data_IF_305938938934
#
_entry.id   IF_305938938934
#
_cell.length_a   1.000
_cell.length_b   1.000
_cell.length_c   1.000
_cell.angle_alpha   90.00
_cell.angle_beta   90.00
_cell.angle_gamma   90.00
#
_symmetry.space_group_name_H-M   'P 1'
#
loop_
_entity.id
_entity.type
_entity.pdbx_description
1 polymer ?
#
# COMPACT_ATOMS: atom_id res chain seq x y z
N UNK A 1 -14.92 -2.46 -15.10
CA UNK A 1 -14.42 -2.06 -15.54
C UNK A 1 -13.55 -2.01 -15.48
N UNK A 2 -13.08 -1.48 -15.79
CA UNK A 2 -12.51 -1.96 -16.15
C UNK A 2 -11.47 -1.90 -16.09
N UNK A 3 -11.09 -1.90 -16.20
CA UNK A 3 -10.26 -1.74 -15.87
C UNK A 3 -9.35 -1.61 -16.18
N UNK A 4 -8.36 -2.12 -16.40
CA UNK A 4 -7.62 -1.61 -16.41
C UNK A 4 -6.96 -1.16 -16.70
N UNK A 5 -7.31 0.22 -16.81
CA UNK A 5 -6.77 1.44 -16.51
C UNK A 5 -5.34 1.30 -15.56
N UNK A 6 -5.50 0.73 -14.19
CA UNK A 6 -4.15 0.49 -13.77
C UNK A 6 -3.56 -0.74 -13.65
N UNK A 7 -2.21 -0.85 -14.19
CA UNK A 7 -1.52 -1.36 -14.34
C UNK A 7 -1.02 -2.64 -13.21
N UNK A 8 -0.22 -3.55 -13.47
CA UNK A 8 0.04 -4.65 -12.24
C UNK A 8 1.29 -4.59 -12.19
N UNK A 9 1.70 -3.91 -11.71
CA UNK A 9 3.54 -3.90 -11.97
C UNK A 9 3.77 -4.86 -10.50
N UNK A 10 4.90 -5.65 -11.59
CA UNK A 10 5.54 -6.79 -11.00
C UNK A 10 5.93 -6.88 -9.53
N UNK A 11 6.22 -5.85 -8.90
CA UNK A 11 6.82 -5.58 -7.52
C UNK A 11 5.85 -5.32 -6.90
N UNK A 12 4.50 -5.51 -7.36
CA UNK A 12 3.62 -5.75 -6.21
C UNK A 12 3.27 -7.04 -5.89
N UNK A 13 3.50 -7.97 -6.60
CA UNK A 13 3.12 -9.45 -6.96
C UNK A 13 2.84 -9.75 -8.62
N UNK A 14 2.18 -9.01 -9.30
CA UNK A 14 2.08 -9.27 -10.45
C UNK A 14 0.48 -9.37 -10.87
N UNK A 15 -0.04 -9.98 -11.76
CA UNK A 15 -1.37 -9.60 -11.97
C UNK A 15 -2.02 -10.98 -11.76
N UNK A 16 -1.88 -12.10 -11.09
CA UNK A 16 -2.34 -13.14 -10.34
C UNK A 16 -2.07 -13.31 -9.37
N UNK A 17 -1.49 -12.55 -8.88
CA UNK A 17 -1.11 -13.01 -7.21
C UNK A 17 -2.37 -12.13 -6.17
N UNK A 18 -2.59 -13.38 -5.64
CA UNK A 18 -3.73 -12.66 -4.65
C UNK A 18 -3.68 -11.77 -3.63
N UNK A 19 -2.59 -11.71 -3.42
CA UNK A 19 -1.74 -10.97 -2.66
C UNK A 19 -1.55 -9.41 -2.70
N UNK A 20 -1.61 -9.29 -4.37
CA UNK A 20 -1.19 -8.16 -4.86
C UNK A 20 -2.19 -6.98 -3.73
N UNK A 21 -0.95 -6.10 -3.42
CA UNK A 21 -1.66 -4.76 -2.87
C UNK A 21 -3.01 -4.35 -3.36
N UNK A 22 -3.14 -3.71 -4.19
CA UNK A 22 -4.36 -3.66 -4.59
C UNK A 22 -5.58 -4.73 -4.18
N UNK A 23 -5.80 -5.83 -4.36
CA UNK A 23 -6.18 -6.62 -3.92
C UNK A 23 -6.66 -6.87 -2.73
N UNK A 24 -5.55 -6.52 -1.98
CA UNK A 24 -5.77 -6.60 -0.06
C UNK A 24 -6.59 -5.54 0.14
N UNK A 25 -6.23 -4.54 -0.35
CA UNK A 25 -6.49 -2.94 -0.09
C UNK A 25 -8.13 -3.62 -0.41
N UNK A 26 -9.06 -4.19 -1.72
CA UNK A 26 -9.93 -3.73 -2.10
C UNK A 26 -10.46 -4.88 -0.81
N UNK A 27 -9.97 -6.21 -0.95
CA UNK A 27 -10.80 -7.27 0.49
C UNK A 27 -11.09 -6.73 2.09
N UNK A 28 -10.32 -6.11 2.24
CA UNK A 28 -10.36 -5.22 3.83
C UNK A 28 -11.11 -4.69 3.32
N UNK A 29 -11.33 -3.46 2.36
CA UNK A 29 -12.08 -2.31 2.36
C UNK A 29 -11.42 -1.43 3.24
N UNK A 30 -9.35 -1.18 2.58
CA UNK A 30 -8.95 0.00 3.02
C UNK A 30 -9.07 1.38 2.88
N UNK A 31 -9.35 2.34 3.79
CA UNK A 31 -9.28 3.58 3.44
C UNK A 31 -8.47 4.22 2.82
N UNK A 32 -8.38 5.35 2.24
CA UNK A 32 -6.93 5.90 1.56
C UNK A 32 -5.66 5.68 2.77
N UNK A 33 -5.79 6.08 3.92
CA UNK A 33 -4.36 5.90 4.56
C UNK A 33 -4.25 4.90 4.72
N UNK A 34 -4.93 4.09 5.25
CA UNK A 34 -4.85 2.20 5.54
C UNK A 34 -4.44 1.64 4.05
N UNK A 35 -4.67 1.98 3.32
CA UNK A 35 -4.33 1.82 2.02
C UNK A 35 -3.02 1.77 1.57
N UNK A 36 -2.19 3.17 1.81
CA UNK A 36 -0.95 3.68 1.37
C UNK A 36 -0.42 2.69 2.18
N UNK A 37 -0.57 2.90 3.60
CA UNK A 37 0.13 1.84 4.53
C UNK A 37 0.57 0.70 4.32
N UNK A 38 -0.68 -0.74 3.56
CA UNK A 38 -0.42 -1.28 2.69
C UNK A 38 0.70 -1.47 1.64
N UNK A 39 0.31 -0.37 1.21
CA UNK A 39 1.11 -0.37 -0.36
C UNK A 39 2.68 -0.07 0.13
N UNK A 40 2.77 0.65 1.20
CA UNK A 40 4.10 0.68 1.13
C UNK A 40 4.72 -0.54 1.79
N UNK A 41 4.25 -0.63 2.67
CA UNK A 41 4.67 -1.99 3.56
C UNK A 41 4.92 -3.52 2.35
N UNK A 42 4.28 -3.42 1.27
CA UNK A 42 4.56 -4.59 0.63
C UNK A 42 5.05 -4.41 -0.36
N UNK A 43 5.75 -3.27 -0.82
CA UNK A 43 6.95 -2.70 -1.68
C UNK A 43 8.20 -2.24 -1.00
N UNK A 44 8.17 -2.42 0.38
CA UNK A 44 9.66 -1.88 1.09
C UNK A 44 10.72 -2.67 0.77
N UNK A 45 11.82 -1.96 -0.15
CA UNK A 45 12.98 -2.73 -0.43
C UNK A 45 12.70 -3.61 -1.65
N UNK A 46 11.65 -4.23 -1.84
CA UNK A 46 11.34 -5.01 -3.34
C UNK A 46 11.76 -4.20 -4.57
N UNK A 47 11.68 -2.88 -4.89
CA UNK A 47 11.83 -2.96 -6.02
C UNK A 47 13.26 -2.62 -5.89
N UNK A 48 13.39 -1.49 -4.81
CA UNK A 48 14.94 -0.61 -4.80
C UNK A 48 15.36 -0.84 -3.01
N UNK A 49 16.20 -1.83 -3.28
CA UNK A 49 16.49 -2.24 -1.91
C UNK A 49 17.21 -0.65 -0.68
N UNK A 50 18.04 0.09 -1.41
CA UNK A 50 18.38 0.99 -0.82
C UNK A 50 16.80 2.09 -0.49
N UNK A 51 15.58 1.54 -0.85
CA UNK A 51 14.77 2.11 -0.04
C UNK A 51 13.60 1.96 0.57
N UNK A 52 14.26 0.87 1.14
CA UNK A 52 13.57 0.29 2.12
C UNK A 52 12.75 1.05 3.19
N UNK A 53 13.79 1.50 3.82
CA UNK A 53 13.83 2.87 4.84
C UNK A 53 12.68 3.93 4.50
N UNK A 54 13.24 4.21 3.30
CA UNK A 54 11.92 5.50 2.69
C UNK A 54 10.52 4.80 2.85
N UNK A 55 10.58 3.72 2.15
CA UNK A 55 8.92 3.19 2.13
C UNK A 55 8.68 2.52 3.29
N UNK A 56 9.55 2.13 4.61
CA UNK A 56 8.66 2.14 5.61
C UNK A 56 8.54 3.43 5.88
N UNK A 57 8.85 4.69 6.00
CA UNK A 57 8.53 5.97 6.88
C UNK A 57 7.39 6.55 6.14
N UNK A 58 7.15 6.07 4.74
CA UNK A 58 6.31 6.53 4.20
C UNK A 58 4.80 5.57 4.99
N UNK A 59 5.29 4.54 5.15
CA UNK A 59 3.65 3.53 5.64
C UNK A 59 3.57 4.47 6.95
N UNK A 60 4.58 4.76 7.50
CA UNK A 60 4.43 5.01 9.51
C UNK A 60 3.46 6.11 9.02
N UNK A 61 3.85 7.43 8.19
CA UNK A 61 3.44 8.81 7.79
C UNK A 61 1.99 8.30 7.56
N UNK A 62 1.56 7.58 7.00
CA UNK A 62 0.37 7.54 6.68
C UNK A 62 -0.73 6.90 7.60
N UNK A 63 -0.05 5.77 8.50
CA UNK A 63 -0.36 5.18 9.37
C UNK A 63 -0.66 6.00 10.61
N UNK A 64 0.01 7.22 10.88
CA UNK A 64 0.05 7.76 12.10
C UNK A 64 -1.02 9.14 11.63
N UNK A 65 -1.17 9.38 10.51
CA UNK A 65 -2.08 10.22 9.65
C UNK A 65 -3.70 10.36 10.39
N UNK A 66 -3.58 8.77 10.36
CA UNK A 66 -4.98 7.96 10.42
C UNK A 66 -5.25 7.76 12.19
N UNK A 67 -4.41 7.23 12.59
CA UNK A 67 -4.20 7.48 13.95
C UNK A 67 -4.38 9.24 14.98
N UNK A 68 -3.87 10.10 14.06
CA UNK A 68 -3.74 11.36 14.30
C UNK A 68 -5.89 11.66 14.40
N UNK A 69 -6.24 11.27 13.37
CA UNK A 69 -7.82 12.02 12.85
C UNK A 69 -8.72 10.99 13.99
N UNK A 70 -8.14 9.98 14.07
CA UNK A 70 -9.01 9.34 15.04
C UNK A 70 -8.72 10.00 16.33
N UNK A 71 -7.74 10.09 17.03
CA UNK A 71 -7.36 10.83 18.31
C UNK A 71 -8.32 12.01 18.11
N UNK A 72 -8.40 12.86 16.92
CA UNK A 72 -8.58 14.30 17.17
C UNK A 72 -10.66 14.59 16.67
N UNK A 73 -11.00 13.21 16.65
CA UNK A 73 -12.59 13.34 16.19
C UNK A 73 -13.19 14.34 17.73
#
# INVERSE_FOLDING_TARGET
>A
MEKEMVNHPEHYGGKSNVYEAIKVIDAWDLDFCLGNTVKYISRAGKKSPEKELEDLKKALWYLQHKINKLENK
#
